data_IF_527617804304
#
_entry.id   IF_527617804304
#
_cell.length_a   1.000
_cell.length_b   1.000
_cell.length_c   1.000
_cell.angle_alpha   90.00
_cell.angle_beta   90.00
_cell.angle_gamma   90.00
#
_symmetry.space_group_name_H-M   'P 1'
#
loop_
_entity.id
_entity.type
_entity.pdbx_description
1 polymer ?
#
# COMPACT_ATOMS: atom_id res chain seq x y z
N UNK A 1 22.90 -14.32 -21.21
CA UNK A 1 21.82 -13.37 -21.43
C UNK A 1 22.32 -12.37 -20.39
N UNK A 2 21.94 -11.22 -20.62
CA UNK A 2 22.61 -10.28 -20.18
C UNK A 2 21.25 -9.13 -19.68
N UNK A 3 21.75 -8.53 -18.16
CA UNK A 3 21.19 -7.66 -17.28
C UNK A 3 19.52 -7.36 -16.61
N UNK A 4 19.31 -7.39 -15.90
CA UNK A 4 18.89 -6.13 -15.24
C UNK A 4 19.10 -6.35 -13.46
N UNK A 5 20.31 -5.53 -12.68
CA UNK A 5 20.44 -5.28 -11.46
C UNK A 5 18.89 -4.53 -11.54
N UNK A 6 18.15 -4.35 -10.36
CA UNK A 6 17.02 -4.13 -9.42
C UNK A 6 17.44 -3.64 -8.10
N UNK A 7 18.34 -2.61 -8.12
CA UNK A 7 18.70 -2.21 -6.48
C UNK A 7 17.00 -1.38 -6.50
N UNK A 8 16.70 -1.89 -5.69
CA UNK A 8 15.60 -0.89 -4.56
C UNK A 8 16.62 -0.93 -3.09
N UNK A 9 17.16 -0.40 -2.67
CA UNK A 9 17.47 -0.06 -1.47
C UNK A 9 16.45 1.67 -1.05
N UNK A 10 15.49 0.90 -0.35
CA UNK A 10 14.75 2.38 -0.07
C UNK A 10 15.06 2.29 1.85
N UNK A 11 15.87 2.38 2.48
CA UNK A 11 16.70 2.78 3.51
C UNK A 11 16.09 4.45 3.01
N UNK A 12 15.23 5.46 4.30
CA UNK A 12 14.90 5.21 5.47
C UNK A 12 13.44 6.21 5.84
N UNK A 13 13.06 6.13 6.91
CA UNK A 13 13.37 6.79 8.21
C UNK A 13 13.71 6.51 9.16
N UNK A 14 14.76 5.67 9.89
CA UNK A 14 14.50 6.19 11.19
C UNK A 14 14.21 7.07 12.41
N UNK A 15 13.53 7.32 12.77
CA UNK A 15 13.49 7.96 14.47
C UNK A 15 12.31 7.59 15.46
N UNK A 16 12.71 6.70 16.17
CA UNK A 16 12.15 6.72 17.49
C UNK A 16 12.18 8.21 18.35
N UNK A 17 11.03 8.15 19.08
CA UNK A 17 10.70 9.41 19.93
C UNK A 17 10.13 9.34 20.64
N UNK A 18 10.61 8.55 22.01
CA UNK A 18 10.43 8.51 23.56
C UNK A 18 10.98 9.67 24.18
N UNK A 19 9.34 10.02 25.12
CA UNK A 19 9.21 11.16 26.16
C UNK A 19 8.29 11.11 26.99
N UNK A 20 8.23 10.43 28.14
CA UNK A 20 7.74 10.93 29.18
C UNK A 20 6.78 12.17 29.22
N UNK A 21 5.37 12.32 29.42
CA UNK A 21 4.60 13.22 29.43
C UNK A 21 4.66 14.14 28.00
N UNK A 22 3.98 13.59 26.79
CA UNK A 22 3.16 14.49 25.91
C UNK A 22 3.29 14.65 24.89
N UNK A 23 3.87 13.95 24.24
CA UNK A 23 4.47 12.94 22.51
C UNK A 23 3.50 12.75 21.56
N UNK A 24 3.48 13.53 20.59
CA UNK A 24 2.63 13.21 19.87
C UNK A 24 3.31 12.45 18.64
N UNK A 25 3.19 10.86 18.89
CA UNK A 25 4.42 10.17 18.28
C UNK A 25 3.26 9.77 16.32
N UNK A 26 4.16 11.20 15.60
CA UNK A 26 3.49 10.90 14.05
C UNK A 26 4.76 9.44 13.86
N UNK A 27 3.80 8.71 14.08
CA UNK A 27 4.48 7.68 13.83
C UNK A 27 3.81 7.22 11.73
N UNK A 28 4.98 7.58 10.58
CA UNK A 28 4.59 7.35 9.58
C UNK A 28 4.44 5.94 9.68
N UNK A 29 2.79 5.69 8.54
CA UNK A 29 2.62 4.08 8.66
C UNK A 29 3.63 3.17 7.88
N UNK A 30 4.79 2.54 8.03
CA UNK A 30 5.03 1.95 7.19
C UNK A 30 4.37 0.78 6.27
N UNK A 31 3.89 0.85 4.96
CA UNK A 31 3.46 -0.23 3.93
C UNK A 31 4.70 -0.88 2.96
N UNK A 32 4.52 -2.20 3.43
CA UNK A 32 5.41 -3.55 2.83
C UNK A 32 4.94 -3.35 1.59
N UNK A 33 5.32 -3.82 0.62
CA UNK A 33 5.39 -4.55 -0.53
C UNK A 33 4.90 -5.93 -0.57
N UNK A 34 3.65 -6.47 -0.87
CA UNK A 34 3.16 -7.55 -0.83
C UNK A 34 2.27 -8.09 -2.16
N UNK A 35 2.45 -9.31 -2.83
CA UNK A 35 1.32 -9.60 -3.68
C UNK A 35 0.62 -9.59 -4.24
N UNK A 36 -0.47 -9.28 -5.06
CA UNK A 36 -1.63 -8.96 -5.17
C UNK A 36 -2.50 -10.57 -4.42
N UNK A 37 -1.90 -11.44 -4.68
CA UNK A 37 -2.41 -13.27 -4.38
C UNK A 37 -2.35 -12.78 -2.74
N UNK A 38 -1.55 -12.46 -2.11
CA UNK A 38 -1.44 -12.03 -0.46
C UNK A 38 -2.69 -11.54 -0.26
N UNK A 39 -3.51 -10.61 -1.00
CA UNK A 39 -5.07 -9.77 -0.29
C UNK A 39 -5.99 -10.99 -0.42
N UNK A 40 -6.81 -11.31 0.60
CA UNK A 40 -8.19 -12.06 0.69
C UNK A 40 -8.64 -11.71 -0.09
N UNK A 41 -9.00 -13.10 -1.02
CA UNK A 41 -9.92 -12.69 -2.45
C UNK A 41 -11.47 -11.88 -1.96
N UNK A 42 -12.12 -12.29 -0.80
CA UNK A 42 -13.01 -11.52 -0.38
C UNK A 42 -12.71 -10.08 -0.66
N UNK A 43 -11.50 -9.55 0.03
CA UNK A 43 -11.41 -7.84 -0.14
C UNK A 43 -10.61 -7.76 -1.82
N UNK A 44 -10.41 -8.11 -2.68
CA UNK A 44 -10.24 -8.46 -3.93
C UNK A 44 -11.06 -8.02 -4.49
N UNK A 45 -12.31 -9.20 -4.53
CA UNK A 45 -13.50 -8.65 -5.29
C UNK A 45 -14.49 -7.72 -5.04
N UNK A 46 -13.96 -7.25 -3.22
CA UNK A 46 -14.96 -5.93 -3.13
C UNK A 46 -14.40 -4.70 -3.80
N UNK A 47 -12.81 -4.73 -3.50
CA UNK A 47 -11.81 -3.14 -4.70
C UNK A 47 -12.52 -3.75 -5.92
N UNK A 48 -12.37 -4.70 -6.79
CA UNK A 48 -12.65 -4.91 -8.41
C UNK A 48 -14.40 -4.22 -8.09
N UNK A 49 -15.36 -4.60 -6.94
CA UNK A 49 -16.07 -4.32 -7.77
C UNK A 49 -16.30 -2.38 -6.95
N UNK A 50 -16.00 -1.74 -6.90
CA UNK A 50 -15.37 -0.74 -6.96
C UNK A 50 -14.68 0.05 -7.75
N UNK A 51 -13.91 -0.78 -8.66
CA UNK A 51 -12.79 -0.08 -8.94
C UNK A 51 -12.72 -1.21 -10.02
N UNK A 52 -13.42 -1.77 -11.26
CA UNK A 52 -13.56 -2.99 -12.09
C UNK A 52 -12.98 -3.02 -13.02
N UNK A 53 -12.44 -2.07 -13.48
CA UNK A 53 -11.82 -1.54 -14.94
C UNK A 53 -10.12 -1.42 -14.68
N UNK A 54 -9.66 -1.11 -13.32
CA UNK A 54 -8.72 -1.01 -12.79
C UNK A 54 -7.51 -1.97 -12.98
N UNK A 55 -6.31 -2.48 -13.57
CA UNK A 55 -5.52 -2.61 -12.81
C UNK A 55 -4.70 -2.89 -12.01
N UNK A 56 -4.44 -3.75 -11.31
CA UNK A 56 -3.72 -3.79 -9.76
C UNK A 56 -2.42 -3.92 -10.49
N UNK A 57 -1.05 -2.52 -10.27
CA UNK A 57 0.23 -2.73 -10.57
C UNK A 57 1.16 -2.86 -9.38
N UNK A 58 0.81 -2.52 -8.69
CA UNK A 58 1.53 -2.74 -7.19
C UNK A 58 0.70 -2.85 -6.00
N UNK A 59 1.06 -3.77 -4.72
CA UNK A 59 -0.05 -3.60 -3.45
C UNK A 59 1.27 -3.77 -2.53
N UNK A 60 0.60 -2.83 -1.61
CA UNK A 60 1.79 -2.68 -0.59
C UNK A 60 0.56 -2.93 0.57
N UNK A 61 1.05 -3.77 1.57
CA UNK A 61 0.04 -3.79 2.77
C UNK A 61 1.04 -3.42 4.08
N UNK A 62 0.05 -2.19 5.42
CA UNK A 62 0.55 -1.56 6.33
C UNK A 62 0.42 -2.93 7.48
N UNK A 63 1.38 -2.77 8.70
CA UNK A 63 1.25 -3.69 9.78
C UNK A 63 -0.17 -3.92 10.39
N UNK A 64 -0.89 -2.64 10.45
CA UNK A 64 -2.67 -2.78 10.87
C UNK A 64 -3.31 -3.21 9.78
N UNK A 65 -2.91 -3.55 8.64
CA UNK A 65 -3.72 -4.32 7.65
C UNK A 65 -4.26 -3.19 6.68
N UNK A 66 -4.41 -2.25 6.68
CA UNK A 66 -4.28 -1.61 5.61
C UNK A 66 -3.90 -1.91 3.80
N UNK A 67 -4.46 -1.70 2.84
CA UNK A 67 -3.35 -1.70 1.99
C UNK A 67 -3.79 -0.59 1.02
N UNK A 68 -2.42 -0.36 0.36
CA UNK A 68 -2.34 0.69 -0.58
C UNK A 68 -1.86 0.23 -1.66
N UNK A 69 -2.41 0.15 -3.08
CA UNK A 69 -2.48 0.16 -4.32
C UNK A 69 -2.63 0.68 -5.29
N UNK A 70 -1.69 0.50 -5.98
CA UNK A 70 -1.47 1.16 -7.28
C UNK A 70 -2.39 0.55 -8.25
N UNK A 71 -3.58 1.28 -9.22
CA UNK A 71 -4.30 0.91 -9.88
C UNK A 71 -4.36 1.84 -11.34
N UNK A 72 -3.73 0.90 -12.08
CA UNK A 72 -3.76 1.86 -13.35
C UNK A 72 -5.20 1.87 -14.21
N UNK A 73 -5.63 2.91 -14.53
CA UNK A 73 -6.87 2.45 -15.60
C UNK A 73 -6.33 3.45 -17.24
N UNK A 74 -6.44 3.16 -18.34
CA UNK A 74 -6.34 3.74 -19.40
C UNK A 74 -4.69 4.32 -19.46
N UNK A 75 -4.03 3.95 -18.65
CA UNK A 75 -2.31 4.36 -18.92
C UNK A 75 -1.97 5.22 -17.73
N UNK A 76 -3.21 5.67 -16.91
CA UNK A 76 -3.32 6.93 -15.91
C UNK A 76 -3.18 5.57 -14.38
N UNK A 77 -1.97 5.50 -13.74
CA UNK A 77 -1.78 5.48 -12.54
C UNK A 77 -2.25 6.01 -11.21
N UNK A 78 -3.08 5.99 -10.33
CA UNK A 78 -3.71 6.27 -9.27
C UNK A 78 -3.56 5.18 -8.08
N UNK A 79 -2.95 6.47 -6.75
CA UNK A 79 -2.76 5.64 -5.65
C UNK A 79 -4.02 5.13 -5.18
N UNK A 80 -4.75 4.50 -4.46
CA UNK A 80 -5.54 4.18 -3.97
C UNK A 80 -5.18 3.33 -2.29
N UNK A 81 -5.66 3.64 -1.09
CA UNK A 81 -5.32 3.53 0.34
C UNK A 81 -7.05 2.53 0.68
N UNK A 82 -6.99 1.16 0.86
CA UNK A 82 -8.23 0.84 1.54
C UNK A 82 -8.20 0.02 2.83
N UNK A 83 -8.77 -0.07 3.86
CA UNK A 83 -8.87 -0.52 4.89
C UNK A 83 -8.79 -1.98 4.39
N UNK A 84 -8.12 -2.83 5.56
CA UNK A 84 -8.26 -4.15 6.39
C UNK A 84 -9.53 -4.97 5.09
N UNK A 85 -10.65 -4.58 5.72
CA UNK A 85 -11.90 -5.40 4.60
C UNK A 85 -12.36 -5.02 3.13
N UNK A 86 -10.94 -3.71 2.65
CA UNK A 86 -11.45 -3.51 1.24
C UNK A 86 -12.61 -2.21 0.75
N UNK A 87 -12.28 -1.30 1.89
CA UNK A 87 -13.29 0.08 1.88
C UNK A 87 -12.26 0.75 1.15
N UNK A 88 -12.77 1.76 0.35
CA UNK A 88 -11.85 3.04 0.55
C UNK A 88 -11.64 4.17 1.03
N UNK A 89 -10.53 4.27 1.66
CA UNK A 89 -10.06 5.23 2.75
C UNK A 89 -9.75 6.87 1.53
N UNK A 90 -8.77 6.37 0.80
CA UNK A 90 -8.54 7.32 -0.05
C UNK A 90 -7.52 7.02 -1.17
N UNK A 91 -8.09 8.15 -2.21
CA UNK A 91 -7.51 7.67 -3.59
C UNK A 91 -6.91 9.50 -3.87
N UNK A 92 -5.39 9.70 -4.50
CA UNK A 92 -4.54 10.37 -5.02
C UNK A 92 -4.65 10.30 -6.58
#
# INVERSE_FOLDING_TARGET
>A
MLTITVCVAIISPVKAYINVSGIIIVQEKQYKKINVSDIPKEVLDKIKKQYGNYTIKEAQKADDGEYKLILSKDGIDNTATFTSAGDLIKIY
#
